data_IF_641449565820
#
_entry.id   IF_641449565820
#
_cell.length_a   1.000
_cell.length_b   1.000
_cell.length_c   1.000
_cell.angle_alpha   90.00
_cell.angle_beta   90.00
_cell.angle_gamma   90.00
#
_symmetry.space_group_name_H-M   'P 1'
#
loop_
_entity.id
_entity.type
_entity.pdbx_description
1 polymer ?
#
# COMPACT_ATOMS: atom_id res chain seq x y z
N UNK A 1 0.64 8.67 11.90
CA UNK A 1 1.41 7.66 13.62
C UNK A 1 0.62 6.91 13.36
N UNK A 2 0.99 5.57 12.72
CA UNK A 2 0.55 4.08 12.94
C UNK A 2 1.58 3.12 12.76
N UNK A 3 2.72 3.30 12.47
CA UNK A 3 3.89 2.50 12.73
C UNK A 3 4.38 2.91 13.93
N UNK A 4 4.40 4.01 14.87
CA UNK A 4 4.65 4.02 16.41
C UNK A 4 3.87 2.88 17.17
N UNK A 5 2.63 2.91 17.18
CA UNK A 5 1.59 2.07 17.98
C UNK A 5 1.45 0.88 17.48
N UNK A 6 2.07 0.12 16.39
CA UNK A 6 1.80 -1.00 16.28
C UNK A 6 3.09 -1.99 16.18
N UNK A 7 4.52 -1.34 16.51
CA UNK A 7 5.80 -1.57 16.76
C UNK A 7 5.73 -2.75 15.33
N UNK A 8 4.97 -2.21 14.69
CA UNK A 8 5.12 -3.38 12.89
C UNK A 8 6.69 -2.70 12.16
N UNK A 9 7.54 -3.36 12.00
CA UNK A 9 8.94 -2.73 11.67
C UNK A 9 8.68 -3.16 9.87
N UNK A 10 7.73 -4.10 9.70
CA UNK A 10 7.18 -3.96 7.94
C UNK A 10 6.83 -2.74 7.80
N UNK A 11 5.64 -2.38 8.25
CA UNK A 11 5.17 -1.13 7.68
C UNK A 11 6.05 0.16 7.93
N UNK A 12 7.44 -0.19 8.68
CA UNK A 12 8.23 1.39 9.20
C UNK A 12 9.78 0.67 7.63
N UNK A 13 10.05 -0.30 7.04
CA UNK A 13 10.43 -0.56 6.43
C UNK A 13 9.65 -0.77 4.52
N UNK A 14 8.49 -0.73 4.70
CA UNK A 14 7.66 -0.26 3.69
C UNK A 14 7.65 1.37 3.21
N UNK A 15 7.31 2.03 4.47
CA UNK A 15 7.47 3.73 4.57
C UNK A 15 8.66 3.79 3.76
N UNK A 16 10.30 3.71 4.47
CA UNK A 16 11.42 4.17 4.06
C UNK A 16 11.35 3.68 2.73
N UNK A 17 10.78 2.15 1.87
CA UNK A 17 11.32 2.12 0.81
C UNK A 17 10.43 2.51 -0.02
N UNK A 18 9.31 3.56 0.09
CA UNK A 18 8.17 4.28 -0.60
C UNK A 18 9.20 5.68 -0.63
N UNK A 19 9.78 5.95 0.44
CA UNK A 19 10.27 6.99 0.78
C UNK A 19 12.06 7.24 -0.64
N UNK A 20 12.70 6.11 -0.37
CA UNK A 20 14.20 6.09 -1.22
C UNK A 20 13.82 5.88 -2.28
N UNK A 21 12.61 5.04 -2.88
CA UNK A 21 12.45 4.69 -4.45
C UNK A 21 11.93 6.29 -5.02
N UNK A 22 10.83 6.89 -4.19
CA UNK A 22 10.37 7.73 -4.86
C UNK A 22 10.75 9.72 -4.97
N UNK A 23 11.47 9.68 -3.61
CA UNK A 23 11.85 10.53 -3.26
C UNK A 23 10.74 11.76 -3.14
N UNK A 24 10.84 13.31 -3.05
CA UNK A 24 9.77 13.75 -3.32
C UNK A 24 9.00 14.04 -4.66
N UNK A 25 8.48 12.92 -5.22
CA UNK A 25 7.73 12.67 -6.65
C UNK A 25 6.60 12.19 -6.09
N UNK A 26 6.11 12.76 -5.17
CA UNK A 26 4.70 12.03 -4.37
C UNK A 26 3.54 12.43 -5.52
N UNK A 27 3.45 12.79 -6.18
CA UNK A 27 2.73 13.57 -7.47
C UNK A 27 2.47 12.58 -8.50
N UNK A 28 4.00 11.87 -8.57
CA UNK A 28 3.82 10.46 -9.68
C UNK A 28 3.21 9.36 -9.05
N UNK A 29 3.11 9.54 -7.61
CA UNK A 29 2.14 7.97 -7.46
C UNK A 29 1.04 8.28 -6.88
N UNK A 30 0.56 9.79 -6.81
CA UNK A 30 -1.42 9.82 -7.09
C UNK A 30 -1.76 9.07 -8.48
N UNK A 31 -1.11 8.90 -9.74
CA UNK A 31 -1.45 7.86 -10.63
C UNK A 31 -1.74 6.26 -10.31
N UNK A 32 -0.75 5.87 -9.42
CA UNK A 32 -1.21 4.15 -8.73
C UNK A 32 -2.24 4.06 -8.00
N UNK A 33 -3.42 5.57 -7.90
CA UNK A 33 -4.58 5.40 -7.32
C UNK A 33 -5.76 6.05 -7.88
N UNK A 34 -5.56 6.03 -9.00
CA UNK A 34 -6.77 7.10 -9.98
C UNK A 34 -7.72 5.78 -10.72
N UNK A 35 -7.24 4.80 -10.41
CA UNK A 35 -8.22 3.79 -9.93
C UNK A 35 -8.20 2.85 -8.85
N UNK A 36 -9.49 3.83 -7.90
CA UNK A 36 -10.00 3.48 -6.43
C UNK A 36 -10.71 2.51 -6.32
N UNK A 37 -11.23 1.45 -7.18
CA UNK A 37 -12.06 0.50 -7.10
C UNK A 37 -11.40 -0.49 -6.28
N UNK A 38 -10.24 -1.26 -6.93
CA UNK A 38 -8.95 -2.50 -6.53
C UNK A 38 -8.42 -1.72 -4.89
N UNK A 39 -8.12 -0.59 -5.03
CA UNK A 39 -7.78 -0.12 -3.55
C UNK A 39 -8.83 0.07 -2.35
N UNK A 40 -9.94 0.55 -2.50
CA UNK A 40 -11.49 0.02 -2.13
C UNK A 40 -11.73 -1.14 -1.51
N UNK A 41 -11.36 -2.24 -2.77
CA UNK A 41 -11.75 -3.38 -2.45
C UNK A 41 -10.80 -4.21 -1.23
N UNK A 42 -9.58 -3.80 -1.52
CA UNK A 42 -8.87 -4.73 -0.63
C UNK A 42 -8.52 -3.87 0.31
N UNK A 43 -8.52 -2.50 0.85
CA UNK A 43 -9.20 -2.21 2.17
C UNK A 43 -10.98 -2.61 2.66
N UNK A 44 -11.53 -2.96 2.28
CA UNK A 44 -12.55 -3.79 2.74
C UNK A 44 -12.01 -4.50 3.71
N UNK A 45 -11.76 -5.80 2.21
CA UNK A 45 -11.22 -7.28 2.70
C UNK A 45 -10.66 -7.05 4.00
N UNK A 46 -9.57 -6.19 4.33
CA UNK A 46 -9.02 -5.98 5.73
C UNK A 46 -9.90 -5.79 7.16
N UNK A 47 -10.93 -4.48 6.82
CA UNK A 47 -12.20 -4.61 7.66
C UNK A 47 -12.36 -5.45 7.60
N UNK A 48 -13.12 -6.16 7.47
CA UNK A 48 -14.07 -7.64 7.24
C UNK A 48 -13.30 -8.59 8.03
N UNK A 49 -11.67 -8.83 7.94
CA UNK A 49 -10.97 -9.81 9.07
C UNK A 49 -11.26 -9.34 10.06
N UNK A 50 -10.68 -8.23 10.04
CA UNK A 50 -10.75 -7.50 11.65
C UNK A 50 -11.92 -7.44 11.86
N UNK A 51 -12.85 -7.34 11.72
CA UNK A 51 -14.05 -7.02 12.39
C UNK A 51 -14.55 -8.39 12.88
N UNK A 52 -14.44 -9.57 12.49
CA UNK A 52 -14.49 -10.77 11.99
C UNK A 52 -13.44 -11.43 13.24
N UNK A 53 -12.51 -10.27 13.33
CA UNK A 53 -11.72 -11.01 14.56
C UNK A 53 -10.71 -12.51 13.90
N UNK A 54 -10.53 -12.32 12.81
CA UNK A 54 -9.50 -13.17 11.98
C UNK A 54 -7.95 -12.58 11.98
N UNK A 55 -7.42 -12.52 12.74
CA UNK A 55 -6.00 -12.14 12.47
C UNK A 55 -4.86 -12.72 11.44
N UNK A 56 -5.25 -14.21 10.75
CA UNK A 56 -4.47 -14.98 10.02
C UNK A 56 -5.34 -14.01 8.62
N UNK A 57 -6.39 -14.23 8.41
CA UNK A 57 -6.75 -13.33 7.11
C UNK A 57 -6.66 -12.05 6.96
N UNK A 58 -6.50 -11.17 8.62
CA UNK A 58 -5.86 -9.75 8.20
C UNK A 58 -4.80 -9.53 7.46
N UNK A 59 -3.70 -10.03 8.74
CA UNK A 59 -2.34 -10.32 8.13
C UNK A 59 -2.25 -10.73 6.25
N UNK A 60 -2.92 -11.76 6.03
CA UNK A 60 -2.76 -12.27 4.35
C UNK A 60 -3.60 -10.80 3.73
N UNK A 61 -4.57 -10.69 4.05
CA UNK A 61 -4.92 -9.26 3.46
C UNK A 61 -4.35 -8.05 3.49
N UNK A 62 -3.41 -7.63 4.23
CA UNK A 62 -2.38 -6.19 4.06
C UNK A 62 -1.34 -6.60 3.95
N UNK A 63 -0.61 -7.97 3.65
CA UNK A 63 0.39 -8.44 3.06
C UNK A 63 -0.09 -8.44 1.18
N UNK A 64 -0.90 -8.82 0.65
CA UNK A 64 -1.66 -8.29 -0.53
C UNK A 64 -1.85 -7.06 -0.64
N UNK A 65 -2.52 -6.50 -0.20
CA UNK A 65 -2.76 -4.96 -0.47
C UNK A 65 -1.59 -4.12 -0.59
N UNK A 66 -0.67 -4.63 0.43
CA UNK A 66 0.98 -3.77 0.09
C UNK A 66 1.54 -4.20 -0.91
N UNK A 67 1.69 -5.48 -1.21
CA UNK A 67 2.16 -6.04 -2.84
C UNK A 67 1.07 -5.41 -3.65
N UNK A 68 0.21 -5.62 -3.93
CA UNK A 68 -0.49 -4.91 -5.29
C UNK A 68 -0.08 -3.56 -5.26
N UNK A 69 -0.20 -2.60 -4.06
CA UNK A 69 0.19 -1.28 -4.13
C UNK A 69 1.52 -0.65 -4.31
N UNK A 70 2.80 -1.86 -4.50
CA UNK A 70 4.09 -1.50 -5.03
C UNK A 70 3.68 -1.40 -6.32
N UNK A 71 3.10 -2.41 -6.91
CA UNK A 71 2.52 -3.21 -8.11
C UNK A 71 2.23 -1.70 -9.04
N UNK A 72 1.37 -1.57 -8.32
CA UNK A 72 0.64 -0.21 -9.14
C UNK A 72 1.71 1.19 -9.24
N UNK A 73 2.29 1.13 -8.06
CA UNK A 73 3.54 2.37 -7.80
C UNK A 73 4.67 2.63 -8.79
N UNK A 74 4.79 1.60 -9.12
CA UNK A 74 6.16 0.63 -10.54
C UNK A 74 5.53 0.78 -11.83
N UNK A 75 3.99 0.53 -11.77
CA UNK A 75 3.35 0.85 -13.09
C UNK A 75 2.93 2.17 -13.58
N UNK A 76 2.65 3.46 -12.59
CA UNK A 76 2.28 4.49 -12.67
C UNK A 76 3.93 5.86 -13.14
N UNK A 77 4.94 4.85 -11.74
CA UNK A 77 6.16 5.69 -12.16
C UNK A 77 6.40 5.23 -13.61
N UNK A 78 6.52 4.26 -14.24
CA UNK A 78 7.16 3.56 -15.62
C UNK A 78 6.10 4.42 -16.42
N UNK A 79 4.97 4.70 -16.54
CA UNK A 79 4.34 5.61 -17.15
C UNK A 79 4.45 6.97 -16.94
N UNK A 80 4.65 7.29 -16.12
CA UNK A 80 4.93 8.96 -15.76
C UNK A 80 6.74 9.03 -16.33
N UNK A 81 7.48 8.21 -16.19
CA UNK A 81 8.53 8.68 -16.70
C UNK A 81 8.93 8.40 -18.23
N UNK A 82 8.14 8.26 -19.27
CA UNK A 82 7.80 8.07 -20.31
C UNK A 82 7.36 9.23 -21.02
N UNK A 83 6.43 10.32 -20.40
CA UNK A 83 6.46 11.68 -20.95
C UNK A 83 7.64 12.35 -21.36
#
# INVERSE_FOLDING_TARGET
MLIHSSRNRALGLLYRWVEHAFGDREHELTGAYDDAEPVLADLRAITEAVLARDPVAAGAFVEAYLRASALRMIVAYTEGSAS
#
